data_IF_741082979421
#
_entry.id   IF_741082979421
#
_cell.length_a   1.000
_cell.length_b   1.000
_cell.length_c   1.000
_cell.angle_alpha   90.00
_cell.angle_beta   90.00
_cell.angle_gamma   90.00
#
_symmetry.space_group_name_H-M   'P 1'
#
loop_
_entity.id
_entity.type
_entity.pdbx_description
1 polymer ?
#
# COMPACT_ATOMS: atom_id res chain seq x y z
N UNK A 1 -5.03 14.18 11.14
CA UNK A 1 -6.09 12.67 10.60
C UNK A 1 -7.49 13.35 9.88
N UNK A 2 -7.75 12.60 9.18
CA UNK A 2 -9.17 12.81 8.07
C UNK A 2 -10.43 12.19 8.55
N UNK A 3 -11.52 13.06 8.35
CA UNK A 3 -12.62 12.71 8.68
C UNK A 3 -13.17 12.74 10.26
N UNK A 4 -12.07 13.45 10.81
CA UNK A 4 -12.60 13.34 12.53
C UNK A 4 -13.90 14.22 12.73
N UNK A 5 -14.74 14.50 11.79
CA UNK A 5 -16.40 14.51 12.68
C UNK A 5 -17.33 13.33 12.11
N UNK A 6 -16.82 12.14 11.54
CA UNK A 6 -17.53 11.14 10.76
C UNK A 6 -16.67 9.98 11.08
N UNK A 7 -15.71 9.88 11.45
CA UNK A 7 -14.55 8.59 11.92
C UNK A 7 -14.32 8.78 13.20
N UNK A 8 -14.18 9.86 14.03
CA UNK A 8 -13.62 10.03 15.13
C UNK A 8 -12.72 10.55 15.43
N UNK A 9 -12.42 11.10 16.32
CA UNK A 9 -10.77 11.52 17.18
C UNK A 9 -9.56 10.93 17.61
N UNK A 10 -9.78 10.25 17.28
CA UNK A 10 -8.91 9.28 17.91
C UNK A 10 -8.04 7.98 16.55
N UNK A 11 -7.27 7.36 16.93
CA UNK A 11 -6.31 6.61 15.72
C UNK A 11 -7.45 5.08 15.73
N UNK A 12 -7.86 4.59 17.10
CA UNK A 12 -8.88 3.03 17.09
C UNK A 12 -9.77 3.42 16.56
N UNK A 13 -10.69 4.72 16.70
CA UNK A 13 -11.66 4.86 16.51
C UNK A 13 -11.92 5.19 14.67
N UNK A 14 -11.39 5.98 14.17
CA UNK A 14 -11.12 5.40 13.13
C UNK A 14 -10.37 3.97 12.18
N UNK A 15 -9.84 3.34 12.77
CA UNK A 15 -9.50 2.12 12.84
C UNK A 15 -10.89 1.14 12.95
N UNK A 16 -11.41 1.48 13.72
CA UNK A 16 -12.46 0.46 14.00
C UNK A 16 -14.10 0.94 12.65
N UNK A 17 -14.09 1.95 12.37
CA UNK A 17 -14.63 2.38 11.77
C UNK A 17 -14.51 1.64 10.42
N UNK A 18 -13.07 1.95 9.80
CA UNK A 18 -12.60 0.99 8.47
C UNK A 18 -12.57 -0.48 8.59
N UNK A 19 -12.22 -1.00 10.63
CA UNK A 19 -12.26 -2.59 10.21
C UNK A 19 -13.70 -3.30 9.92
N UNK A 20 -14.89 -1.74 9.89
CA UNK A 20 -16.27 -2.41 9.32
C UNK A 20 -16.69 -3.10 8.15
N UNK A 21 -16.13 -3.00 6.70
CA UNK A 21 -16.34 -3.59 6.11
C UNK A 21 -15.82 -5.34 5.88
N UNK A 22 -14.81 -5.42 7.04
CA UNK A 22 -14.74 -7.12 6.93
C UNK A 22 -15.43 -8.34 7.95
N UNK A 23 -15.60 -8.95 6.63
CA UNK A 23 -16.82 -10.21 6.92
C UNK A 23 -16.57 -11.48 6.96
N UNK A 24 -17.36 -12.45 8.17
CA UNK A 24 -17.05 -13.61 8.04
C UNK A 24 -16.18 -14.25 6.99
N UNK A 25 -15.49 -14.89 7.28
CA UNK A 25 -14.58 -15.97 5.82
C UNK A 25 -14.48 -15.47 5.15
N UNK A 26 -13.54 -13.76 5.21
CA UNK A 26 -13.71 -13.46 3.89
C UNK A 26 -12.14 -12.67 4.13
N UNK A 27 -11.07 -13.13 3.74
CA UNK A 27 -9.57 -12.50 3.56
C UNK A 27 -9.55 -10.89 3.45
N UNK A 28 -8.86 -10.77 4.30
CA UNK A 28 -8.73 -8.88 4.64
C UNK A 28 -7.06 -8.90 4.92
N UNK A 29 -7.01 -8.08 4.01
CA UNK A 29 -5.44 -7.55 4.45
C UNK A 29 -5.25 -6.13 4.94
N UNK A 30 -4.47 -5.73 5.96
CA UNK A 30 -3.71 -4.77 6.06
C UNK A 30 -2.20 -4.96 6.55
N UNK A 31 -1.35 -3.36 6.29
CA UNK A 31 -0.52 -3.07 6.50
C UNK A 31 -0.21 -2.73 7.67
N UNK A 32 0.98 -3.93 8.30
CA UNK A 32 1.16 -3.84 9.90
C UNK A 32 2.41 -2.32 9.96
N UNK A 33 1.28 -1.27 10.75
CA UNK A 33 1.58 -0.37 11.48
C UNK A 33 2.54 -0.78 12.57
N UNK A 34 2.21 -1.67 13.11
CA UNK A 34 2.57 -2.02 14.82
C UNK A 34 2.14 -0.93 16.01
N UNK A 35 0.94 -0.05 15.55
CA UNK A 35 0.48 0.70 16.31
C UNK A 35 -1.11 0.38 16.61
N UNK A 36 -2.12 1.07 17.25
CA UNK A 36 -2.40 0.69 17.91
C UNK A 36 -4.09 0.78 16.77
N UNK A 37 -3.70 1.39 16.25
CA UNK A 37 -4.53 0.90 14.74
C UNK A 37 -4.68 -0.62 14.48
N UNK A 38 -3.75 -1.15 14.11
CA UNK A 38 -3.13 -2.68 13.59
C UNK A 38 -3.77 -2.64 15.15
N UNK A 39 -3.89 -3.62 16.44
CA UNK A 39 -4.48 -3.99 17.33
C UNK A 39 -6.04 -3.70 17.00
N UNK A 40 -6.29 -2.86 16.97
CA UNK A 40 -8.11 -2.80 16.46
C UNK A 40 -8.58 -3.53 15.39
N UNK A 41 -8.05 -3.26 14.26
CA UNK A 41 -8.02 -3.98 12.97
C UNK A 41 -8.11 -5.60 13.71
N UNK A 42 -6.77 -6.76 14.49
CA UNK A 42 -6.54 -7.55 14.73
C UNK A 42 -7.74 -8.31 15.57
N UNK A 43 -8.44 -7.52 16.69
CA UNK A 43 -9.11 -7.95 17.34
C UNK A 43 -10.89 -7.49 17.08
N UNK A 44 -10.83 -6.53 15.52
CA UNK A 44 -12.30 -6.77 14.68
C UNK A 44 -12.39 -7.57 13.63
N UNK A 45 -10.95 -8.56 13.10
CA UNK A 45 -11.13 -9.41 12.27
C UNK A 45 -11.27 -10.94 12.95
N UNK A 46 -10.83 -11.38 14.46
CA UNK A 46 -10.92 -11.62 15.47
C UNK A 46 -12.67 -12.04 15.76
N UNK A 47 -13.03 -10.76 16.16
CA UNK A 47 -14.74 -10.80 16.48
C UNK A 47 -15.93 -10.75 15.21
N UNK A 48 -15.05 -10.54 14.34
CA UNK A 48 -15.76 -11.19 12.80
C UNK A 48 -15.34 -12.75 12.21
N UNK A 49 -14.78 -12.99 12.45
CA UNK A 49 -14.44 -13.77 12.31
C UNK A 49 -13.56 -14.01 10.77
N UNK A 50 -13.24 -13.13 10.54
CA UNK A 50 -12.78 -12.82 9.00
C UNK A 50 -11.06 -13.27 9.24
N UNK A 51 -10.67 -14.04 7.65
CA UNK A 51 -9.41 -14.02 7.63
C UNK A 51 -8.48 -13.02 7.69
N UNK A 52 -7.63 -12.44 8.59
CA UNK A 52 -6.97 -11.39 8.56
C UNK A 52 -5.25 -11.54 8.07
N UNK A 53 -4.65 -11.46 7.22
CA UNK A 53 -3.68 -11.16 6.95
C UNK A 53 -2.48 -9.69 6.79
N UNK A 54 -1.53 -9.60 7.64
CA UNK A 54 -0.70 -8.72 8.29
C UNK A 54 0.36 -8.47 7.20
N UNK A 55 0.31 -7.07 6.25
CA UNK A 55 1.65 -7.20 6.04
C UNK A 55 2.86 -6.35 6.29
N UNK A 56 3.85 -7.15 6.12
CA UNK A 56 4.82 -6.69 7.05
C UNK A 56 5.99 -5.83 6.33
N UNK A 57 6.58 -4.31 6.83
CA UNK A 57 7.29 -3.87 5.70
C UNK A 57 8.47 -4.33 5.85
N UNK A 58 9.35 -5.50 6.40
CA UNK A 58 10.50 -6.16 5.64
C UNK A 58 10.38 -7.26 4.56
N UNK A 59 8.73 -7.24 4.18
CA UNK A 59 8.64 -8.42 3.48
C UNK A 59 8.67 -7.61 1.75
N UNK A 60 9.13 -6.24 1.93
CA UNK A 60 9.74 -5.49 1.08
C UNK A 60 11.11 -4.60 0.69
N UNK A 61 11.51 -4.36 -0.67
CA UNK A 61 12.70 -3.50 -0.45
C UNK A 61 12.46 -2.98 -1.62
N UNK A 62 12.51 -1.82 -1.55
CA UNK A 62 13.00 -0.61 -2.88
C UNK A 62 14.71 -1.11 -3.29
N UNK A 63 14.78 -1.91 -4.24
CA UNK A 63 16.34 -1.64 -5.02
C UNK A 63 16.78 -0.38 -5.74
N UNK A 64 15.93 0.15 -6.81
CA UNK A 64 16.52 1.37 -7.05
C UNK A 64 14.44 2.18 -7.63
N UNK A 65 15.22 3.89 -7.81
CA UNK A 65 14.21 4.77 -7.83
C UNK A 65 15.24 5.16 -9.23
N UNK A 66 14.74 5.75 -10.26
CA UNK A 66 14.85 5.97 -11.55
C UNK A 66 14.53 7.42 -11.88
N UNK A 67 14.88 7.91 -13.08
CA UNK A 67 13.52 9.30 -13.21
C UNK A 67 12.33 8.88 -13.38
N UNK A 68 11.72 7.56 -13.85
CA UNK A 68 10.61 7.19 -14.48
C UNK A 68 9.90 6.10 -13.39
N UNK A 69 10.71 4.90 -12.84
CA UNK A 69 10.49 4.14 -12.72
C UNK A 69 11.00 4.03 -10.99
N UNK A 70 10.11 3.03 -10.03
CA UNK A 70 10.68 2.78 -8.66
C UNK A 70 10.66 0.93 -8.57
N UNK A 71 12.47 0.45 -8.37
CA UNK A 71 11.89 -0.95 -8.85
C UNK A 71 12.43 -1.40 -7.43
N UNK A 72 11.47 -2.66 -7.10
CA UNK A 72 11.12 -3.36 -5.83
C UNK A 72 11.47 -4.74 -5.63
N UNK A 73 11.63 -5.28 -4.63
CA UNK A 73 11.31 -7.02 -4.52
C UNK A 73 10.10 -6.92 -3.54
N UNK A 74 9.61 -8.64 -3.42
CA UNK A 74 8.57 -8.41 -2.68
C UNK A 74 8.62 -10.08 -1.74
N UNK A 75 8.72 -10.11 -1.14
CA UNK A 75 8.60 -11.87 -0.30
C UNK A 75 7.24 -11.48 0.22
N UNK A 76 5.99 -12.01 -0.50
CA UNK A 76 5.59 -12.15 -0.14
C UNK A 76 4.56 -13.80 0.55
N UNK A 77 3.54 -14.12 1.24
CA UNK A 77 3.81 -15.28 2.14
C UNK A 77 3.65 -16.40 1.58
N UNK A 78 3.60 -16.22 0.08
CA UNK A 78 3.07 -17.29 -0.92
C UNK A 78 4.36 -17.69 -2.32
N UNK A 79 4.93 -16.29 -2.50
CA UNK A 79 6.07 -16.31 -3.31
C UNK A 79 6.78 -15.14 -3.20
N UNK A 80 8.12 -15.26 -3.87
CA UNK A 80 9.44 -14.13 -4.21
C UNK A 80 9.55 -13.80 -5.47
N UNK A 81 8.80 -11.92 -5.38
CA UNK A 81 9.10 -11.56 -6.66
C UNK A 81 10.23 -11.09 -6.57
N UNK A 82 11.28 -11.37 -7.37
CA UNK A 82 12.80 -10.53 -7.14
C UNK A 82 12.60 -9.14 -7.80
N UNK A 83 11.81 -8.98 -9.29
CA UNK A 83 11.57 -7.85 -9.36
C UNK A 83 10.78 -7.38 -9.88
N UNK A 84 10.30 -6.17 -9.52
CA UNK A 84 8.66 -5.82 -9.73
C UNK A 84 9.04 -3.93 -9.97
N UNK A 85 8.43 -3.48 -10.76
CA UNK A 85 8.21 -2.21 -11.39
C UNK A 85 7.15 -1.40 -11.03
N UNK A 86 7.39 -0.46 -10.50
CA UNK A 86 5.74 0.65 -10.71
C UNK A 86 6.36 2.17 -11.19
N UNK A 87 5.27 3.08 -11.89
CA UNK A 87 5.87 4.42 -12.28
C UNK A 87 6.28 4.50 -11.01
N UNK A 88 7.40 6.06 -11.58
CA UNK A 88 7.79 6.97 -10.45
C UNK A 88 6.74 7.78 -9.86
N UNK A 89 6.57 7.57 -8.30
CA UNK A 89 5.19 8.72 -7.70
C UNK A 89 5.92 8.71 -6.34
N UNK A 90 4.89 8.68 -5.23
CA UNK A 90 5.25 8.75 -3.92
C UNK A 90 5.30 7.16 -3.58
N UNK A 91 6.69 6.98 -2.33
CA UNK A 91 7.23 6.37 -2.12
C UNK A 91 6.07 4.53 -1.19
N UNK A 92 4.68 5.67 -1.11
CA UNK A 92 4.18 4.79 0.04
C UNK A 92 3.19 3.93 -1.01
N UNK A 93 3.29 3.87 -2.00
CA UNK A 93 3.19 3.82 -3.32
C UNK A 93 3.37 2.49 -3.71
N UNK A 94 4.38 1.84 -3.40
CA UNK A 94 5.08 0.97 -2.87
C UNK A 94 4.51 -0.12 -1.86
N UNK A 95 4.32 0.31 -0.82
CA UNK A 95 3.23 -0.38 0.09
C UNK A 95 1.94 -0.80 -0.51
N UNK A 96 1.39 0.15 -1.33
CA UNK A 96 -0.10 -0.01 -1.90
C UNK A 96 0.45 -1.47 -3.16
N UNK A 97 1.22 -1.12 -3.74
CA UNK A 97 1.54 -2.13 -4.82
C UNK A 97 1.64 -3.35 -3.97
N UNK A 98 2.33 -3.78 -3.16
CA UNK A 98 2.58 -4.68 -2.04
C UNK A 98 1.32 -5.47 -1.96
N UNK A 99 0.13 -4.20 -1.12
CA UNK A 99 -1.29 -4.91 -0.36
C UNK A 99 -1.63 -5.44 -2.13
N UNK A 100 -1.74 -4.43 -3.23
CA UNK A 100 -2.34 -4.57 -4.60
C UNK A 100 -1.89 -6.69 -5.03
N UNK A 101 -0.85 -6.82 -4.80
CA UNK A 101 -0.33 -8.24 -5.15
C UNK A 101 -0.44 -9.41 -3.95
N UNK A 102 -0.57 -9.18 -2.95
CA UNK A 102 -1.26 -9.73 -1.77
C UNK A 102 -2.83 -10.06 -2.05
N UNK A 103 -3.51 -9.13 -2.40
CA UNK A 103 -4.97 -9.19 -2.55
C UNK A 103 -5.54 -10.13 -4.04
N UNK A 104 -4.24 -9.69 -5.17
CA UNK A 104 -4.28 -10.52 -6.25
C UNK A 104 -4.30 -12.09 -6.14
N UNK A 105 -3.13 -12.51 -5.48
CA UNK A 105 -3.10 -13.66 -4.87
C UNK A 105 -3.84 -14.51 -4.43
N UNK A 106 -4.75 -13.37 -3.26
CA UNK A 106 -5.71 -14.36 -2.61
C UNK A 106 -6.99 -14.59 -3.79
N UNK A 107 -7.08 -13.82 -4.60
CA UNK A 107 -8.26 -13.87 -5.30
C UNK A 107 -7.82 -15.05 -6.39
N UNK A 108 -6.78 -15.00 -6.85
CA UNK A 108 -6.20 -16.33 -7.54
C UNK A 108 -6.28 -17.57 -6.32
N UNK A 109 -5.97 -17.76 -5.20
CA UNK A 109 -6.32 -18.80 -4.22
C UNK A 109 -7.63 -19.07 -4.39
N UNK A 110 -8.34 -18.74 -4.36
CA UNK A 110 -9.89 -18.19 -4.37
C UNK A 110 -10.19 -18.95 -5.69
N UNK A 111 -10.36 -18.57 -6.86
CA UNK A 111 -10.58 -18.62 -7.88
C UNK A 111 -10.11 -19.97 -8.35
N UNK A 112 -8.90 -20.55 -7.84
CA UNK A 112 -8.44 -21.79 -8.21
C UNK A 112 -8.95 -22.77 -7.22
N UNK A 113 -9.71 -22.82 -6.04
CA UNK A 113 -9.83 -23.70 -5.06
C UNK A 113 -8.89 -24.43 -4.06
N UNK A 114 -7.52 -23.75 -4.31
CA UNK A 114 -6.19 -23.68 -3.50
C UNK A 114 -6.47 -23.76 -1.56
N UNK A 115 -6.55 -24.97 -1.14
CA UNK A 115 -6.67 -24.52 0.48
C UNK A 115 -5.15 -24.24 0.92
N UNK A 116 -4.77 -23.53 2.39
CA UNK A 116 -3.35 -23.28 2.47
C UNK A 116 -2.81 -24.21 2.71
N UNK A 117 -2.88 -25.66 2.97
CA UNK A 117 -1.94 -26.95 2.69
C UNK A 117 -1.65 -26.87 1.40
N UNK A 118 -1.52 -26.42 0.47
CA UNK A 118 -1.33 -26.44 -1.02
C UNK A 118 -0.49 -25.24 -1.51
N UNK A 119 -0.10 -24.78 -0.19
CA UNK A 119 0.55 -22.98 -0.65
C UNK A 119 2.30 -23.84 -0.15
N UNK A 120 2.67 -24.78 0.50
CA UNK A 120 3.83 -25.64 0.24
C UNK A 120 4.03 -26.15 -0.79
N UNK A 121 3.48 -26.32 -1.71
CA UNK A 121 3.54 -27.18 -2.82
C UNK A 121 4.26 -26.45 -4.47
N UNK A 122 4.86 -26.84 -5.22
CA UNK A 122 5.16 -26.13 -6.38
C UNK A 122 3.94 -25.59 -7.49
N UNK A 123 2.80 -26.09 -6.96
CA UNK A 123 1.81 -25.92 -8.05
C UNK A 123 1.24 -24.37 -7.24
N UNK A 124 1.04 -23.73 -6.69
CA UNK A 124 1.04 -22.33 -6.12
C UNK A 124 2.38 -21.62 -6.87
N UNK A 125 3.51 -21.81 -6.85
CA UNK A 125 4.72 -21.05 -7.37
C UNK A 125 3.88 -21.18 -9.12
N UNK A 126 3.96 -22.32 -9.22
CA UNK A 126 3.55 -22.42 -11.04
C UNK A 126 2.25 -21.28 -11.45
N UNK A 127 1.66 -21.41 -10.50
CA UNK A 127 0.27 -20.12 -10.82
C UNK A 127 0.63 -19.12 -10.97
N UNK A 128 1.38 -18.63 -9.75
CA UNK A 128 1.79 -17.30 -9.70
C UNK A 128 2.73 -16.91 -11.17
N UNK A 129 3.92 -18.17 -11.81
CA UNK A 129 4.70 -18.10 -12.66
C UNK A 129 4.00 -17.80 -13.70
N UNK A 130 2.38 -18.01 -14.33
CA UNK A 130 1.86 -17.92 -14.87
C UNK A 130 1.03 -16.67 -15.11
N UNK A 131 1.06 -15.90 -13.83
CA UNK A 131 0.30 -14.43 -13.75
C UNK A 131 1.25 -13.60 -13.70
N UNK A 132 2.77 -13.83 -13.45
CA UNK A 132 3.92 -12.84 -12.99
C UNK A 132 3.40 -11.85 -14.53
N UNK A 133 3.08 -11.80 -15.50
CA UNK A 133 2.96 -10.96 -16.95
C UNK A 133 1.82 -10.32 -15.97
N UNK A 134 0.85 -10.35 -16.12
CA UNK A 134 -0.38 -9.16 -15.37
C UNK A 134 -0.01 -8.95 -13.88
N UNK A 135 0.29 -9.23 -13.44
CA UNK A 135 1.03 -8.45 -11.76
C UNK A 135 2.01 -7.41 -12.86
N UNK A 136 3.18 -7.59 -13.16
CA UNK A 136 3.86 -6.83 -13.43
C UNK A 136 3.36 -5.87 -14.85
N UNK A 137 2.54 -5.93 -15.59
CA UNK A 137 1.40 -5.17 -16.86
C UNK A 137 0.86 -4.52 -16.02
N UNK A 138 -0.06 -4.81 -15.00
CA UNK A 138 -1.15 -4.17 -13.78
C UNK A 138 0.15 -2.91 -13.13
N UNK A 139 1.20 -2.95 -12.37
CA UNK A 139 1.79 -2.32 -11.59
C UNK A 139 2.40 -1.39 -12.84
N UNK A 140 2.91 -1.77 -13.58
CA UNK A 140 3.39 -0.89 -15.17
C UNK A 140 2.16 0.39 -15.66
N UNK A 141 0.90 -0.05 -15.63
CA UNK A 141 -0.03 0.83 -15.99
C UNK A 141 -0.52 2.09 -14.80
N UNK A 142 -0.29 1.23 -13.63
CA UNK A 142 -0.72 2.41 -12.56
C UNK A 142 -0.40 3.78 -12.66
N UNK A 143 -1.63 4.35 -12.75
CA UNK A 143 -1.56 5.57 -12.96
C UNK A 143 -2.17 6.16 -11.62
N UNK A 144 -1.53 6.85 -10.78
CA UNK A 144 -2.64 8.03 -9.64
C UNK A 144 -2.46 9.39 -9.46
N UNK A 145 -3.47 9.66 -10.08
CA UNK A 145 -3.56 11.26 -10.22
C UNK A 145 -3.24 11.96 -8.72
N UNK A 146 -2.50 13.31 -8.67
CA UNK A 146 -2.41 13.86 -7.56
C UNK A 146 -1.37 13.46 -6.29
N UNK A 147 -0.79 12.17 -6.59
CA UNK A 147 0.20 11.40 -5.90
C UNK A 147 1.81 11.12 -6.41
N UNK A 148 2.24 12.55 -6.00
CA UNK A 148 3.59 12.31 -6.53
C UNK A 148 3.80 12.76 -8.23
N UNK A 149 2.59 12.80 -8.78
CA UNK A 149 2.60 13.57 -10.33
C UNK A 149 3.25 14.31 -10.74
N UNK A 150 3.76 13.82 -11.78
CA UNK A 150 4.59 14.75 -12.56
C UNK A 150 3.86 14.87 -13.58
N UNK A 151 3.50 16.89 -13.67
CA UNK A 151 2.73 17.38 -14.83
C UNK A 151 3.27 18.62 -15.41
N UNK A 152 4.98 18.39 -15.23
CA UNK A 152 5.44 19.18 -16.22
C UNK A 152 6.90 18.99 -15.79
N UNK A 153 7.97 19.73 -16.83
CA UNK A 153 9.82 19.33 -16.31
C UNK A 153 9.67 20.34 -14.75
N UNK A 154 9.80 19.26 -13.47
CA UNK A 154 10.53 19.46 -12.61
C UNK A 154 8.79 19.92 -11.44
N UNK A 155 8.08 19.44 -11.84
CA UNK A 155 6.40 20.26 -11.12
C UNK A 155 6.07 19.02 -11.18
N UNK A 156 5.42 18.64 -9.35
CA UNK A 156 4.96 17.42 -9.32
C UNK A 156 3.74 17.93 -8.16
N UNK A 157 2.66 17.71 -8.49
CA UNK A 157 1.21 17.56 -7.49
C UNK A 157 1.36 16.40 -6.90
N UNK A 158 0.83 16.80 -5.44
CA UNK A 158 -0.03 15.83 -4.59
C UNK A 158 -0.53 16.02 -3.59
N UNK A 159 -1.98 14.85 -3.65
CA UNK A 159 -3.28 15.66 -2.09
C UNK A 159 -2.63 15.48 -1.01
N UNK A 160 -1.77 15.68 -0.56
CA UNK A 160 -1.12 15.40 1.05
C UNK A 160 -2.06 16.71 1.92
N UNK A 161 -2.77 16.28 2.39
CA UNK A 161 -3.49 17.64 3.18
C UNK A 161 -4.09 16.83 5.02
N UNK A 162 -2.96 16.37 5.40
CA UNK A 162 -3.28 15.62 6.27
C UNK A 162 -1.66 15.65 6.89
N UNK A 163 -1.35 15.51 8.82
CA UNK A 163 -0.46 15.19 8.50
C UNK A 163 0.52 14.12 8.14
N UNK A 164 0.23 12.44 8.53
CA UNK A 164 1.23 11.71 7.88
C UNK A 164 0.95 11.63 6.81
N UNK A 165 0.27 12.14 5.29
CA UNK A 165 0.47 12.14 4.51
C UNK A 165 1.92 13.42 4.01
N UNK A 166 1.41 14.35 4.84
CA UNK A 166 2.49 15.13 4.55
C UNK A 166 4.14 14.79 5.02
N UNK A 167 3.87 14.26 5.85
CA UNK A 167 4.94 13.58 6.47
C UNK A 167 5.75 12.45 5.51
N UNK A 168 5.09 11.57 4.57
CA UNK A 168 5.15 10.57 3.75
C UNK A 168 5.86 11.26 2.17
N UNK A 169 5.23 12.55 2.06
CA UNK A 169 5.77 13.25 1.31
C UNK A 169 7.02 14.14 1.32
N UNK A 170 6.90 14.47 2.28
CA UNK A 170 8.35 14.90 3.01
C UNK A 170 9.35 14.19 2.42
N UNK A 171 9.01 12.42 3.00
CA UNK A 171 10.05 11.80 3.11
C UNK A 171 10.36 11.41 1.70
N UNK A 172 9.27 11.36 0.81
CA UNK A 172 9.57 11.10 -0.64
C UNK A 172 10.11 11.93 -1.57
N UNK A 173 10.24 13.00 -1.13
CA UNK A 173 11.02 14.43 -1.52
C UNK A 173 12.30 14.47 -1.66
N UNK A 174 13.02 13.98 -0.07
CA UNK A 174 13.90 14.16 0.56
C UNK A 174 14.73 13.18 -0.76
N UNK A 175 14.28 11.62 -0.54
CA UNK A 175 14.63 9.99 -0.91
C UNK A 175 15.01 10.48 -2.66
N UNK A 176 13.93 11.19 -3.01
CA UNK A 176 13.63 11.46 -4.81
C UNK A 176 14.77 12.26 -5.26
N UNK A 177 15.03 13.50 -3.98
CA UNK A 177 15.22 14.81 -4.87
C UNK A 177 16.55 15.24 -3.61
N UNK A 178 17.19 14.84 -2.99
CA UNK A 178 18.40 15.16 -2.13
C UNK A 178 19.03 16.11 -1.37
N UNK A 179 18.95 16.76 -3.06
CA UNK A 179 20.16 17.84 -3.23
C UNK A 179 19.34 18.98 -3.68
N UNK A 180 18.56 19.08 -4.77
CA UNK A 180 17.90 19.90 -5.43
C UNK A 180 17.20 20.94 -4.36
N UNK A 181 17.19 21.99 -4.79
CA UNK A 181 16.17 23.12 -4.11
C UNK A 181 14.94 23.07 -4.62
N UNK A 182 13.93 22.87 -3.69
CA UNK A 182 12.43 22.61 -3.42
C UNK A 182 11.31 23.72 -3.44
N UNK A 183 10.85 24.28 -4.35
CA UNK A 183 9.74 25.30 -3.63
C UNK A 183 8.56 24.69 -3.96
N UNK A 184 7.76 24.96 -2.45
CA UNK A 184 6.08 23.81 -1.77
C UNK A 184 5.07 25.22 -2.21
N UNK A 185 3.99 25.07 -2.95
CA UNK A 185 3.17 25.75 -2.99
C UNK A 185 2.18 24.77 -2.49
N UNK A 186 1.40 25.14 -1.10
CA UNK A 186 0.77 24.24 -0.40
C UNK A 186 -0.56 25.23 -0.26
N UNK A 187 -1.48 24.35 -0.18
CA UNK A 187 -3.03 25.08 0.20
C UNK A 187 -3.90 23.60 0.61
N UNK A 188 -4.82 24.08 1.89
CA UNK A 188 -5.11 22.78 2.27
C UNK A 188 -6.64 23.86 2.49
N UNK A 189 -7.72 22.88 2.90
CA UNK A 189 -9.16 23.53 3.31
C UNK A 189 -8.93 24.21 4.67
N UNK A 190 -9.88 24.88 5.28
CA UNK A 190 -9.63 25.88 6.17
C UNK A 190 -10.12 24.82 7.78
N UNK A 191 -10.50 23.76 7.27
CA UNK A 191 -11.38 22.99 8.42
C UNK A 191 -9.82 21.90 8.68
N UNK A 192 -8.51 21.76 8.39
CA UNK A 192 -7.38 21.10 8.08
C UNK A 192 -6.58 22.07 9.13
N UNK A 193 -5.94 21.01 10.50
CA UNK A 193 -5.07 21.73 11.15
C UNK A 193 -3.72 21.82 10.08
N UNK A 194 -2.84 23.21 9.80
CA UNK A 194 -1.94 23.31 9.29
C UNK A 194 -1.18 24.52 9.65
N UNK A 195 -0.91 24.54 10.92
CA UNK A 195 -0.32 25.53 12.42
C UNK A 195 1.54 24.86 12.63
#
# INVERSE_FOLDING_TARGET
>A
MDHMQYLGDTLEKIAYEKAGIMKKNVPALFFNRKDTATQVIVQQAEKVGAHLRLVEKSQYKISKISEKTIDFSLESGYYRYCELTIRKTALYQVENAVLAIEAYEQLLIQKNGMAEEDFEDESFCQLIDRHIDEIQTGLSHMVWKGRMQCIGSHIYVDGAHNEEAIEAFCHTLEVMFPTEHKILLFAVSKDKDYE
#
